data_IF_111541757160
#
_entry.id   IF_111541757160
#
_cell.length_a   1.000
_cell.length_b   1.000
_cell.length_c   1.000
_cell.angle_alpha   90.00
_cell.angle_beta   90.00
_cell.angle_gamma   90.00
#
_symmetry.space_group_name_H-M   'P 1'
#
loop_
_entity.id
_entity.type
_entity.pdbx_description
1 polymer ?
#
# COMPACT_ATOMS: atom_id res chain seq x y z
N UNK A 1 5.08 -13.18 -10.91
CA UNK A 1 4.75 -12.10 -9.94
C UNK A 1 4.87 -12.75 -8.32
N UNK A 2 5.28 -11.89 -7.92
CA UNK A 2 5.26 -11.97 -6.43
C UNK A 2 3.64 -12.36 -6.26
N UNK A 3 3.33 -12.86 -4.90
CA UNK A 3 1.61 -12.68 -4.30
C UNK A 3 1.99 -11.60 -3.25
N UNK A 4 3.05 -11.27 -3.13
CA UNK A 4 2.76 -9.86 -1.58
C UNK A 4 3.85 -8.95 -1.92
N UNK A 5 3.66 -7.90 -1.72
CA UNK A 5 4.96 -6.88 -1.81
C UNK A 5 5.08 -6.22 -0.24
N UNK A 6 6.05 -5.37 -0.37
CA UNK A 6 6.38 -5.31 1.07
C UNK A 6 6.76 -3.74 1.29
N UNK A 7 6.22 -3.30 2.63
CA UNK A 7 5.97 -1.96 2.44
C UNK A 7 7.15 -1.28 3.95
N UNK A 8 7.85 -0.45 3.67
CA UNK A 8 8.99 -0.21 4.99
C UNK A 8 8.63 1.49 4.56
N UNK A 9 8.80 1.88 5.75
CA UNK A 9 9.00 3.48 6.35
C UNK A 9 9.64 3.42 7.45
N UNK A 10 10.79 4.16 7.07
CA UNK A 10 12.30 4.44 8.28
C UNK A 10 12.66 3.08 9.03
N UNK A 11 12.82 2.31 7.98
CA UNK A 11 13.28 0.51 8.45
C UNK A 11 12.11 -0.22 9.14
N UNK A 12 11.34 0.21 8.95
CA UNK A 12 9.98 -0.58 9.46
C UNK A 12 9.05 -0.59 8.44
N UNK A 13 8.75 -1.94 8.52
CA UNK A 13 7.53 -2.78 7.39
C UNK A 13 6.95 -4.19 7.75
N UNK A 14 5.73 -4.12 7.01
CA UNK A 14 5.06 -5.12 6.68
C UNK A 14 5.00 -5.36 5.55
N UNK A 15 4.70 -7.01 5.35
CA UNK A 15 4.31 -7.42 3.94
C UNK A 15 2.71 -7.01 3.16
N UNK A 16 2.12 -7.15 2.10
CA UNK A 16 1.16 -6.68 2.10
C UNK A 16 0.51 -7.86 1.01
N UNK A 17 -0.74 -8.16 0.64
CA UNK A 17 -0.81 -9.10 -0.68
C UNK A 17 -1.14 -7.63 -1.48
N UNK A 18 -0.33 -7.93 -2.82
CA UNK A 18 -0.46 -6.59 -3.65
C UNK A 18 -1.74 -6.33 -4.54
N UNK A 19 -2.77 -6.75 -4.54
CA UNK A 19 -4.23 -6.49 -5.26
C UNK A 19 -4.57 -5.50 -4.02
N UNK A 20 -4.04 -6.30 -2.49
CA UNK A 20 -5.19 -4.76 -1.63
C UNK A 20 -3.94 -3.81 -1.57
N UNK A 21 -2.52 -3.98 -1.81
CA UNK A 21 -1.83 -3.02 -1.52
C UNK A 21 -1.69 -1.93 -2.69
N UNK A 22 -1.98 -2.68 -3.94
CA UNK A 22 -2.29 -1.48 -4.82
C UNK A 22 -3.41 -0.69 -5.35
N UNK A 23 -4.64 -1.20 -4.62
CA UNK A 23 -5.39 -0.69 -4.35
C UNK A 23 -5.69 0.29 -3.68
N UNK A 24 -4.98 0.37 -2.08
CA UNK A 24 -4.53 0.86 -1.45
C UNK A 24 -4.01 2.21 -2.39
N UNK A 25 -2.38 2.63 -2.62
CA UNK A 25 -2.29 3.18 -3.09
C UNK A 25 -2.62 4.14 -4.24
N UNK A 26 -3.99 3.37 -5.36
CA UNK A 26 -4.65 4.78 -6.30
C UNK A 26 -5.42 5.46 -5.10
N UNK A 27 -5.97 4.94 -3.98
CA UNK A 27 -6.30 6.12 -3.19
C UNK A 27 -5.59 7.24 -2.64
N UNK A 28 -4.04 6.48 -2.28
CA UNK A 28 -3.37 7.43 -1.58
C UNK A 28 -2.78 8.39 -2.90
N UNK A 29 -2.04 8.19 -4.19
CA UNK A 29 -2.02 8.49 -5.02
C UNK A 29 -3.22 9.86 -5.45
N UNK A 30 -4.67 9.74 -6.10
CA UNK A 30 -5.35 10.48 -6.12
C UNK A 30 -5.46 10.99 -5.01
N UNK A 31 -5.46 11.25 -3.76
CA UNK A 31 -5.43 12.23 -3.08
C UNK A 31 -4.07 12.96 -2.77
N UNK A 32 -2.67 12.57 -2.93
CA UNK A 32 -1.80 13.32 -3.31
C UNK A 32 -2.48 14.23 -4.45
N UNK A 33 -2.69 13.65 -5.66
CA UNK A 33 -3.13 14.30 -7.06
C UNK A 33 -4.22 15.36 -6.61
N UNK A 34 -5.29 15.72 -5.87
CA UNK A 34 -6.18 16.34 -5.22
C UNK A 34 -5.89 17.52 -4.88
N UNK A 35 -4.95 17.12 -3.94
CA UNK A 35 -4.70 18.08 -2.74
C UNK A 35 -3.25 18.41 -2.69
N UNK A 36 -2.22 18.30 -3.60
CA UNK A 36 -1.04 18.65 -3.71
C UNK A 36 -0.77 19.51 -3.92
N UNK A 37 -0.10 21.00 -3.87
CA UNK A 37 0.29 22.25 -4.54
C UNK A 37 1.08 21.63 -6.10
N UNK A 38 1.07 22.23 -6.88
CA UNK A 38 1.94 21.92 -8.32
C UNK A 38 3.36 22.60 -8.04
N UNK A 39 4.05 23.22 -6.99
CA UNK A 39 4.83 22.94 -6.78
C UNK A 39 5.57 22.32 -5.68
N UNK A 40 5.25 21.54 -5.42
CA UNK A 40 6.21 20.73 -4.42
C UNK A 40 6.68 19.20 -5.18
N UNK A 41 7.80 19.28 -5.75
CA UNK A 41 8.70 18.34 -6.26
C UNK A 41 8.44 17.92 -5.60
N UNK A 42 8.54 17.10 -4.23
CA UNK A 42 9.08 16.30 -3.96
C UNK A 42 7.64 15.41 -3.30
N UNK A 43 6.38 15.65 -3.61
CA UNK A 43 5.38 14.98 -3.48
C UNK A 43 5.51 14.51 -4.93
N UNK A 44 5.80 15.40 -6.42
CA UNK A 44 4.98 15.04 -7.40
C UNK A 44 6.01 13.81 -7.89
N UNK A 45 7.42 13.82 -7.27
CA UNK A 45 8.06 12.19 -7.22
C UNK A 45 8.00 11.45 -6.75
N UNK A 46 6.99 11.50 -5.35
CA UNK A 46 6.37 10.23 -4.41
C UNK A 46 5.61 9.83 -5.28
N UNK A 47 4.68 10.36 -6.00
CA UNK A 47 3.15 9.91 -6.21
C UNK A 47 3.70 9.16 -8.26
N UNK A 48 4.56 9.81 -8.36
CA UNK A 48 4.94 9.28 -9.41
C UNK A 48 5.35 7.79 -9.52
N UNK A 49 6.80 7.75 -8.58
CA UNK A 49 6.62 6.08 -7.44
C UNK A 49 6.14 5.38 -7.40
N UNK A 50 4.64 5.90 -6.83
CA UNK A 50 3.88 5.30 -5.86
C UNK A 50 2.97 4.80 -6.98
N UNK A 51 2.50 5.80 -8.17
CA UNK A 51 1.99 5.06 -9.30
C UNK A 51 2.55 4.02 -9.87
N UNK A 52 3.49 4.15 -10.43
CA UNK A 52 4.34 2.72 -10.75
C UNK A 52 4.07 1.47 -10.02
N UNK A 53 3.72 1.91 -8.71
CA UNK A 53 4.39 0.98 -7.93
C UNK A 53 2.87 -0.10 -7.94
N UNK A 54 1.86 0.57 -7.88
CA UNK A 54 0.36 0.42 -7.80
C UNK A 54 0.30 -0.08 -9.50
N UNK A 55 0.82 0.29 -10.51
CA UNK A 55 0.19 -0.26 -11.73
C UNK A 55 1.28 -1.61 -12.27
N UNK A 56 2.74 -1.79 -11.16
CA UNK A 56 3.78 -2.74 -11.34
C UNK A 56 3.49 -3.95 -10.17
N UNK A 57 3.07 -4.86 -10.50
CA UNK A 57 3.02 -5.75 -9.45
C UNK A 57 4.60 -6.75 -8.58
N UNK A 58 5.41 -6.48 -9.02
CA UNK A 58 6.95 -6.67 -8.60
C UNK A 58 7.56 -5.89 -7.76
N UNK A 59 7.12 -4.28 -7.75
CA UNK A 59 7.21 -3.09 -6.82
C UNK A 59 6.96 -3.56 -4.87
N UNK A 60 7.74 -2.90 -4.19
CA UNK A 60 7.48 -2.74 -3.28
C UNK A 60 7.45 -1.36 -2.52
N UNK A 61 7.21 -0.25 -1.29
CA UNK A 61 7.25 0.58 -0.85
C UNK A 61 8.27 0.83 -0.29
N UNK A 62 9.35 1.84 -0.32
CA UNK A 62 10.32 2.05 1.08
C UNK A 62 10.24 3.40 0.53
N UNK A 63 10.31 4.16 1.92
CA UNK A 63 10.43 6.15 2.06
C UNK A 63 11.23 5.83 3.38
N UNK A 64 11.50 6.81 3.16
CA UNK A 64 12.57 7.26 4.52
C UNK A 64 12.58 8.50 4.50
N UNK A 65 11.72 9.06 5.96
CA UNK A 65 11.32 10.61 5.68
C UNK A 65 12.64 11.51 6.17
N UNK A 66 13.15 12.34 5.61
CA UNK A 66 14.15 13.23 6.07
C UNK A 66 13.17 14.16 7.07
N UNK A 67 12.10 14.65 6.74
CA UNK A 67 11.39 15.49 8.10
C UNK A 67 10.45 15.24 8.04
N UNK A 68 9.81 15.60 9.57
CA UNK A 68 8.74 15.06 10.22
C UNK A 68 7.34 16.00 9.62
N UNK A 69 7.68 16.99 8.82
CA UNK A 69 6.53 17.92 7.93
C UNK A 69 5.96 17.07 6.74
N UNK A 70 7.15 16.48 6.13
CA UNK A 70 6.78 15.35 4.95
C UNK A 70 5.56 14.27 5.32
N UNK A 71 6.05 13.72 6.76
CA UNK A 71 5.52 12.49 7.43
C UNK A 71 4.18 12.83 7.52
N UNK A 72 3.64 14.45 8.54
CA UNK A 72 2.68 14.64 8.92
C UNK A 72 1.61 14.89 7.53
N UNK A 73 2.42 15.12 6.04
CA UNK A 73 1.64 15.48 5.04
C UNK A 73 1.07 14.12 4.26
N UNK A 74 2.23 13.14 4.48
CA UNK A 74 1.88 11.86 3.65
C UNK A 74 0.80 11.35 4.83
N UNK A 75 1.01 11.43 5.99
CA UNK A 75 -0.07 11.10 7.17
C UNK A 75 -1.60 11.64 6.83
N UNK A 76 -1.85 13.27 6.70
CA UNK A 76 -3.12 13.91 6.26
C UNK A 76 -3.47 13.08 4.74
N UNK A 77 -2.57 12.58 3.57
CA UNK A 77 -3.23 12.07 2.76
C UNK A 77 -3.83 10.90 2.53
N UNK A 78 -3.22 9.84 3.51
CA UNK A 78 -3.30 8.34 4.02
C UNK A 78 -4.89 8.63 4.84
N UNK A 79 -4.87 9.36 5.56
CA UNK A 79 -6.02 9.23 6.68
C UNK A 79 -7.37 10.15 5.48
N UNK A 80 -7.24 11.03 4.34
CA UNK A 80 -7.66 11.01 3.30
C UNK A 80 -7.98 9.82 2.74
N UNK A 81 -7.24 9.07 1.73
CA UNK A 81 -7.34 8.15 1.13
C UNK A 81 -8.29 7.19 1.68
N UNK A 82 -7.99 6.77 2.94
CA UNK A 82 -8.64 5.76 3.95
C UNK A 82 -10.31 6.05 3.78
N UNK A 83 -10.43 7.58 3.80
CA UNK A 83 -12.09 7.49 4.28
C UNK A 83 -12.30 7.57 2.78
N UNK A 84 -11.88 7.88 1.90
CA UNK A 84 -12.50 7.47 0.47
C UNK A 84 -12.67 6.27 0.30
N UNK A 85 -11.56 5.08 0.48
CA UNK A 85 -11.60 3.98 -0.05
C UNK A 85 -12.95 3.33 1.22
N UNK A 86 -13.18 4.08 2.08
CA UNK A 86 -14.55 3.54 2.90
C UNK A 86 -15.65 4.24 2.40
N UNK A 87 -15.69 4.94 1.84
CA UNK A 87 -17.32 5.73 1.18
C UNK A 87 -17.10 4.91 -0.08
N UNK A 88 -16.45 4.10 -0.76
CA UNK A 88 -16.69 3.35 -1.93
C UNK A 88 -16.82 2.07 -1.90
N UNK A 89 -16.51 1.36 -0.54
CA UNK A 89 -16.46 0.34 -0.64
C UNK A 89 -15.64 -1.15 -1.38
N UNK A 90 -16.03 -1.97 -1.54
CA UNK A 90 -15.44 -3.23 -2.35
C UNK A 90 -15.30 -2.93 -3.54
N UNK A 91 -13.82 -2.90 -4.09
CA UNK A 91 -13.69 -2.57 -5.45
C UNK A 91 -13.50 -4.05 -6.38
N UNK A 92 -14.62 -3.70 -7.21
CA UNK A 92 -14.76 -4.88 -7.95
C UNK A 92 -13.63 -4.84 -9.50
N UNK A 93 -13.60 -5.92 -10.18
CA UNK A 93 -12.60 -6.22 -11.08
C UNK A 93 -12.50 -5.45 -12.66
N UNK A 94 -14.50 -5.56 -13.01
CA UNK A 94 -14.59 -3.98 -13.55
C UNK A 94 -13.98 -2.44 -13.39
N UNK A 95 -14.23 -2.34 -12.24
CA UNK A 95 -13.80 -1.29 -11.92
C UNK A 95 -11.59 -0.64 -11.38
N UNK A 96 -11.30 -2.02 -11.23
CA UNK A 96 -10.04 -1.78 -11.21
C UNK A 96 -9.43 -1.99 -12.40
N UNK A 97 -9.92 -2.39 -13.41
CA UNK A 97 -9.91 -2.29 -15.45
C UNK A 97 -10.03 -0.79 -15.91
N UNK A 98 -11.00 0.27 -15.13
CA UNK A 98 -11.27 1.06 -15.54
C UNK A 98 -10.52 2.18 -14.72
N UNK A 99 -9.77 2.14 -13.43
CA UNK A 99 -8.22 2.60 -12.85
C UNK A 99 -7.34 2.80 -13.57
N UNK A 100 -7.46 3.66 -13.90
CA UNK A 100 -5.81 4.14 -15.02
C UNK A 100 -5.18 4.85 -14.29
N UNK A 101 -3.90 4.42 -13.47
CA UNK A 101 -2.99 5.19 -12.98
C UNK A 101 -2.26 5.75 -13.72
N UNK A 102 -1.48 5.41 -14.81
CA UNK A 102 -0.86 5.59 -15.60
C UNK A 102 -1.43 5.97 -17.09
N UNK A 103 -1.26 6.62 -18.05
CA UNK A 103 -2.06 7.26 -19.00
C UNK A 103 -2.36 5.58 -20.05
N UNK A 104 -1.95 4.58 -20.08
CA UNK A 104 -2.28 3.64 -20.56
C UNK A 104 -2.44 1.73 -19.88
N UNK A 105 -2.12 2.20 -18.28
CA UNK A 105 -1.99 0.71 -17.57
C UNK A 105 -2.86 0.57 -16.16
N UNK A 106 -3.90 -0.31 -16.54
CA UNK A 106 -5.04 0.22 -15.18
C UNK A 106 -4.13 -0.74 -14.22
N UNK A 107 -4.91 -0.22 -13.16
CA UNK A 107 -4.54 -0.87 -11.48
C UNK A 107 -4.13 -2.19 -11.66
N UNK A 108 -3.18 -2.38 -10.75
CA UNK A 108 -3.02 -4.10 -10.46
C UNK A 108 -3.05 -4.90 -11.52
N UNK A 109 -2.68 -4.30 -12.85
CA UNK A 109 -2.94 -4.81 -14.50
C UNK A 109 -4.20 -5.50 -14.45
N UNK A 110 -5.10 -4.80 -13.91
CA UNK A 110 -6.54 -5.22 -14.25
C UNK A 110 -6.82 -6.48 -13.42
N UNK A 111 -5.72 -7.14 -12.60
CA UNK A 111 -6.45 -7.90 -12.04
C UNK A 111 -6.49 -8.19 -10.04
N UNK A 112 -7.31 -8.87 -10.21
CA UNK A 112 -7.67 -8.97 -8.12
C UNK A 112 -7.47 -11.04 -8.18
N UNK A 113 -6.85 -10.83 -7.24
CA UNK A 113 -6.76 -12.06 -6.90
C UNK A 113 -7.98 -13.38 -6.69
N UNK A 114 -9.10 -12.27 -6.14
CA UNK A 114 -10.18 -12.54 -6.08
C UNK A 114 -11.03 -12.74 -7.11
N UNK A 115 -12.01 -13.86 -7.30
CA UNK A 115 -12.92 -13.32 -8.46
C UNK A 115 -14.18 -12.10 -8.19
N UNK A 116 -14.85 -11.57 -7.26
CA UNK A 116 -15.49 -11.16 -6.32
C UNK A 116 -14.59 -9.57 -6.16
N UNK A 117 -13.07 -8.91 -7.02
CA UNK A 117 -12.52 -8.42 -6.60
C UNK A 117 -11.71 -7.69 -5.31
N UNK A 118 -11.37 -6.93 -4.86
CA UNK A 118 -10.36 -6.55 -3.32
C UNK A 118 -12.17 -5.97 -2.73
N UNK A 119 -12.01 -6.45 -1.81
CA UNK A 119 -12.77 -6.24 -0.12
C UNK A 119 -11.82 -5.39 0.42
N UNK A 120 -13.13 -4.36 0.68
CA UNK A 120 -12.92 -3.36 1.63
C UNK A 120 -12.06 -3.42 2.88
N UNK A 121 -12.45 -4.70 3.81
CA UNK A 121 -11.56 -4.63 4.89
C UNK A 121 -10.12 -5.24 4.55
N UNK A 122 -9.88 -5.90 3.45
CA UNK A 122 -8.34 -5.79 2.90
C UNK A 122 -7.59 -4.44 2.44
N UNK A 123 -8.07 -4.02 2.08
CA UNK A 123 -7.62 -2.60 2.02
C UNK A 123 -7.94 -1.71 3.41
N UNK A 124 -8.52 -1.45 3.69
CA UNK A 124 -8.40 -0.74 5.21
C UNK A 124 -8.01 -1.64 6.00
N UNK A 125 -6.95 -3.08 6.05
CA UNK A 125 -6.02 -3.62 6.37
C UNK A 125 -4.86 -3.05 6.56
N UNK A 126 -4.61 -2.56 5.14
CA UNK A 126 -3.44 -2.35 4.65
C UNK A 126 -3.01 -0.38 5.04
N UNK A 127 -4.07 0.10 4.97
CA UNK A 127 -3.97 1.69 5.29
C UNK A 127 -4.04 1.31 6.59
N UNK A 128 -4.18 1.15 7.60
CA UNK A 128 -4.34 1.01 8.90
C UNK A 128 -2.95 0.34 9.04
N UNK A 129 -2.19 -0.36 8.83
CA UNK A 129 -0.84 -0.57 8.88
C UNK A 129 0.46 0.43 8.13
N UNK A 130 -0.07 0.75 7.13
CA UNK A 130 0.60 2.13 6.86
C UNK A 130 0.24 3.07 7.22
N UNK A 131 -1.04 3.76 8.15
CA UNK A 131 -0.78 4.57 8.98
C UNK A 131 -0.08 4.65 10.34
N UNK A 132 -0.13 3.19 11.45
CA UNK A 132 0.43 2.59 11.95
C UNK A 132 2.10 3.01 11.96
N UNK A 133 2.82 2.53 10.97
CA UNK A 133 4.00 2.99 10.52
C UNK A 133 4.43 4.46 10.29
N UNK A 134 3.56 5.02 10.09
CA UNK A 134 3.80 6.65 9.92
C UNK A 134 3.48 7.09 11.29
N UNK A 135 2.90 6.59 12.38
CA UNK A 135 2.80 7.10 13.10
C UNK A 135 3.83 6.27 14.26
N UNK A 136 4.64 5.76 14.09
CA UNK A 136 5.21 4.93 14.84
C UNK A 136 4.49 3.86 15.55
N UNK A 137 3.46 3.36 15.67
CA UNK A 137 2.61 2.57 16.44
C UNK A 137 2.39 1.77 15.73
N UNK A 138 3.04 0.82 14.60
CA UNK A 138 3.36 -0.45 14.48
C UNK A 138 3.84 -1.07 15.24
N UNK A 139 3.54 -2.63 15.71
CA UNK A 139 4.20 -3.42 16.56
C UNK A 139 5.64 -3.49 15.65
N UNK A 140 6.47 -3.79 16.75
CA UNK A 140 7.91 -4.04 16.24
C UNK A 140 7.53 -5.73 15.54
N UNK A 141 8.75 -6.13 15.08
CA UNK A 141 8.39 -7.00 14.24
C UNK A 141 8.78 -8.19 14.91
N UNK A 142 7.85 -9.58 14.89
CA UNK A 142 7.59 -10.62 15.88
C UNK A 142 9.54 -11.11 15.14
N UNK A 143 9.38 -11.97 16.63
CA UNK A 143 10.67 -12.67 16.87
C UNK A 143 11.20 -13.93 15.84
N UNK A 144 10.10 -14.58 15.23
CA UNK A 144 10.15 -15.36 13.90
C UNK A 144 9.53 -14.84 12.93
N UNK A 145 9.41 -13.92 12.49
CA UNK A 145 8.79 -13.19 10.87
C UNK A 145 8.94 -12.47 11.05
N UNK A 146 7.68 -11.35 10.19
CA UNK A 146 7.46 -10.27 9.62
C UNK A 146 5.45 -10.34 9.83
N UNK A 147 4.97 -8.73 10.15
CA UNK A 147 3.90 -8.68 9.84
C UNK A 147 3.10 -8.87 8.03
N UNK A 148 2.42 -9.15 8.43
CA UNK A 148 1.47 -9.51 7.01
C UNK A 148 0.18 -9.30 7.29
N UNK A 149 -0.60 -8.25 6.04
CA UNK A 149 -1.74 -7.62 5.84
C UNK A 149 -2.52 -7.86 4.91
N UNK A 150 -3.30 -7.20 4.65
CA UNK A 150 -4.08 -7.30 3.27
C UNK A 150 -5.10 -8.86 3.02
N UNK A 151 -5.17 -9.77 4.16
CA UNK A 151 -5.88 -10.68 3.87
C UNK A 151 -7.51 -10.48 4.49
N UNK A 152 -7.70 -9.47 5.02
CA UNK A 152 -9.09 -8.95 5.13
C UNK A 152 -9.60 -9.45 7.17
N UNK A 153 -8.87 -10.76 7.52
CA UNK A 153 -8.31 -11.44 8.77
C UNK A 153 -8.24 -10.69 9.86
N UNK A 154 -7.39 -9.35 9.26
CA UNK A 154 -6.37 -8.69 10.44
C UNK A 154 -5.00 -9.20 10.61
N UNK A 155 -4.11 -7.85 10.81
CA UNK A 155 -2.51 -8.28 11.08
C UNK A 155 -1.68 -9.62 11.48
N UNK A 156 -0.74 -10.27 11.06
CA UNK A 156 -1.00 -11.46 11.06
C UNK A 156 0.72 -11.68 10.64
N UNK A 157 1.12 -12.84 11.41
CA UNK A 157 2.87 -12.89 11.36
C UNK A 157 2.84 -14.14 10.40
N UNK A 158 3.60 -13.98 9.18
CA UNK A 158 4.59 -14.85 8.56
C UNK A 158 6.01 -15.01 8.82
N UNK A 159 6.27 -16.55 9.19
CA UNK A 159 7.36 -17.07 9.85
C UNK A 159 8.44 -16.80 8.77
N UNK A 160 9.64 -16.38 9.33
CA UNK A 160 10.56 -17.04 8.30
C UNK A 160 11.19 -18.59 8.14
N UNK A 161 11.12 -18.73 7.36
CA UNK A 161 11.17 -20.21 6.86
C UNK A 161 12.92 -20.05 6.57
N UNK A 162 13.20 -20.90 7.98
CA UNK A 162 14.60 -20.76 7.93
C UNK A 162 15.09 -22.42 7.40
N UNK A 163 15.39 -22.46 5.93
CA UNK A 163 15.85 -23.11 4.81
C UNK A 163 16.78 -24.05 5.89
N UNK A 164 16.29 -25.25 6.03
CA UNK A 164 18.04 -25.94 6.92
C UNK A 164 19.27 -25.78 5.86
N UNK A 165 20.11 -25.10 6.51
CA UNK A 165 21.76 -25.59 5.93
C UNK A 165 21.65 -27.18 5.88
N UNK A 166 21.37 -27.56 4.37
CA UNK A 166 21.96 -29.15 4.54
C UNK A 166 23.20 -29.04 4.49
N UNK A 167 23.72 -30.53 5.59
CA UNK A 167 24.99 -30.29 5.45
C UNK A 167 25.62 -31.36 4.80
#
# INVERSE_FOLDING_TARGET
MSATKFVEIDGRGFWALDDALDVWLAYLVDQIGDRSRADDTWIADLRDQWSLTAAISDYGITIDFDTQEHRDRIREFAEAARRAASEVGDVTPDRLRQWLILDDIAESDGHARRPEGVQLNRILEVADGFIALLDGRLPPDPPSGWWFLGTGEGMSEIGRSIRPSNP
#
